data_IF_366487837974
#
_entry.id   IF_366487837974
#
_cell.length_a   1.000
_cell.length_b   1.000
_cell.length_c   1.000
_cell.angle_alpha   90.00
_cell.angle_beta   90.00
_cell.angle_gamma   90.00
#
_symmetry.space_group_name_H-M   'P 1'
#
loop_
_entity.id
_entity.type
_entity.pdbx_description
1 polymer ?
#
# COMPACT_ATOMS: atom_id res chain seq x y z
N UNK A 1 -7.28 -6.98 -0.73
CA UNK A 1 -8.56 -5.78 -0.82
C UNK A 1 -6.96 -4.69 -0.53
N UNK A 2 -7.30 -3.54 -1.15
CA UNK A 2 -6.31 -2.39 -0.81
C UNK A 2 -7.17 -1.32 0.30
N UNK A 3 -6.35 -1.40 1.24
CA UNK A 3 -6.88 0.01 2.81
C UNK A 3 -6.67 0.99 2.32
N UNK A 4 -5.23 1.00 1.96
CA UNK A 4 -4.55 2.67 1.86
C UNK A 4 -3.35 2.12 0.33
N UNK A 5 -3.59 3.63 0.15
CA UNK A 5 -2.55 4.31 -0.90
C UNK A 5 -1.81 5.25 -0.56
N UNK A 6 -0.91 5.55 -1.21
CA UNK A 6 -0.08 7.14 -1.65
C UNK A 6 -0.88 7.34 -3.09
N UNK A 7 -1.20 8.62 -2.76
CA UNK A 7 -1.72 9.56 -3.76
C UNK A 7 -1.19 10.99 -3.52
N UNK A 8 -1.10 11.33 -4.66
CA UNK A 8 -0.99 12.51 -5.25
C UNK A 8 -2.00 13.71 -6.53
N UNK A 9 -2.26 14.61 -5.96
CA UNK A 9 -3.19 15.54 -7.26
C UNK A 9 -2.69 15.80 -8.22
N UNK A 10 -3.50 15.19 -9.28
CA UNK A 10 -3.04 14.89 -10.88
C UNK A 10 -2.18 16.35 -11.47
N UNK A 11 -2.48 17.48 -10.71
CA UNK A 11 -1.70 18.65 -11.37
C UNK A 11 -0.35 18.81 -10.53
N UNK A 12 0.26 17.64 -9.84
CA UNK A 12 1.41 17.97 -9.44
C UNK A 12 2.47 16.67 -9.45
N UNK A 13 4.05 17.56 -9.80
CA UNK A 13 4.97 16.29 -9.98
C UNK A 13 5.63 15.89 -8.96
N UNK A 14 5.71 14.65 -9.02
CA UNK A 14 6.66 13.79 -7.65
C UNK A 14 8.05 13.82 -7.78
N UNK A 15 8.50 14.14 -8.95
CA UNK A 15 10.12 14.38 -9.13
C UNK A 15 10.72 12.86 -8.36
N UNK A 16 11.46 13.11 -7.29
CA UNK A 16 11.89 11.58 -7.15
C UNK A 16 11.07 10.73 -6.60
N UNK A 17 10.41 11.46 -5.69
CA UNK A 17 9.59 11.44 -4.18
C UNK A 17 9.28 9.63 -4.73
N UNK A 18 8.51 9.25 -5.63
CA UNK A 18 8.01 8.01 -6.06
C UNK A 18 9.07 6.83 -5.79
N UNK A 19 10.34 7.08 -6.29
CA UNK A 19 11.34 6.55 -6.44
C UNK A 19 11.72 6.12 -4.76
N UNK A 20 12.12 7.04 -4.24
CA UNK A 20 12.51 7.32 -3.12
C UNK A 20 11.65 6.52 -1.86
N UNK A 21 9.88 6.68 -2.32
CA UNK A 21 8.84 6.03 -1.14
C UNK A 21 8.94 4.47 -1.48
N UNK A 22 9.39 3.67 -3.00
CA UNK A 22 9.33 2.30 -3.07
C UNK A 22 10.86 1.97 -2.41
N UNK A 23 11.70 2.66 -2.86
CA UNK A 23 12.93 2.13 -2.17
C UNK A 23 12.86 1.89 -0.57
N UNK A 24 12.24 3.30 -0.26
CA UNK A 24 11.79 2.93 1.50
C UNK A 24 11.42 1.76 1.70
N UNK A 25 9.76 1.48 1.16
CA UNK A 25 9.09 0.09 1.21
C UNK A 25 10.38 -1.03 1.24
N UNK A 26 10.55 -1.06 -0.08
CA UNK A 26 11.52 -2.42 -0.37
C UNK A 26 12.70 -2.56 0.75
N UNK A 27 13.09 -1.50 1.37
CA UNK A 27 14.58 -1.64 2.01
C UNK A 27 13.55 -2.01 3.32
N UNK A 28 12.27 -1.57 3.97
CA UNK A 28 11.77 -2.14 4.95
C UNK A 28 11.38 -3.54 5.01
N UNK A 29 10.47 -3.94 3.76
CA UNK A 29 10.23 -5.60 3.31
C UNK A 29 11.37 -5.75 3.65
N UNK A 30 12.88 -5.76 4.06
CA UNK A 30 13.90 -6.69 3.90
C UNK A 30 14.65 -6.53 5.21
N UNK A 31 13.35 -5.80 5.86
CA UNK A 31 13.78 -5.43 7.37
C UNK A 31 12.66 -5.85 8.16
N UNK A 32 11.85 -6.78 7.98
CA UNK A 32 10.57 -6.82 9.10
C UNK A 32 10.95 -6.82 10.28
N UNK A 33 12.20 -8.62 10.06
CA UNK A 33 12.22 -9.07 11.22
C UNK A 33 12.47 -7.70 12.33
N UNK A 34 13.37 -7.04 12.45
CA UNK A 34 14.05 -5.35 13.24
C UNK A 34 12.78 -4.72 13.38
N UNK A 35 11.75 -4.65 12.07
CA UNK A 35 10.82 -3.86 12.44
C UNK A 35 10.10 -4.25 13.67
N UNK A 36 9.74 -5.34 13.32
CA UNK A 36 8.90 -6.03 14.24
C UNK A 36 9.74 -6.11 15.89
N UNK A 37 11.37 -6.47 15.71
CA UNK A 37 11.63 -6.58 17.49
C UNK A 37 11.06 -5.66 17.94
N UNK A 38 11.68 -4.13 17.35
CA UNK A 38 11.52 -2.40 17.29
C UNK A 38 10.31 -2.16 18.14
N UNK A 39 9.36 -2.67 17.15
CA UNK A 39 7.93 -1.76 17.44
C UNK A 39 7.12 -3.00 18.19
N UNK A 40 7.10 -4.11 18.70
CA UNK A 40 6.40 -4.69 18.84
C UNK A 40 6.05 -4.32 20.68
N UNK A 41 7.34 -3.78 21.53
CA UNK A 41 6.77 -3.96 22.92
C UNK A 41 6.34 -2.34 22.89
N UNK A 42 6.56 -1.44 22.19
CA UNK A 42 5.86 -0.50 22.12
C UNK A 42 4.36 -0.17 22.09
N UNK A 43 3.67 -1.47 21.11
CA UNK A 43 2.33 -1.76 21.31
C UNK A 43 1.95 -2.59 22.36
N UNK A 44 2.36 -3.50 23.01
CA UNK A 44 2.40 -4.40 23.89
C UNK A 44 2.02 -5.71 23.48
N UNK A 45 2.40 -6.03 22.26
CA UNK A 45 2.33 -6.95 21.65
C UNK A 45 3.72 -7.94 21.69
N UNK A 46 3.86 -9.50 20.98
CA UNK A 46 4.55 -10.45 20.70
C UNK A 46 5.14 -10.13 19.88
N UNK A 47 6.81 -9.78 19.48
CA UNK A 47 7.14 -9.56 18.22
C UNK A 47 6.78 -10.88 17.12
N UNK A 48 6.12 -12.16 17.32
CA UNK A 48 5.90 -13.22 16.81
C UNK A 48 4.54 -12.63 15.58
N UNK A 49 3.59 -12.23 16.45
CA UNK A 49 2.42 -11.69 15.83
C UNK A 49 2.69 -10.43 15.06
N UNK A 50 3.60 -9.63 15.63
CA UNK A 50 4.19 -8.21 14.71
C UNK A 50 4.41 -9.00 13.61
N UNK A 51 5.19 -9.58 13.37
CA UNK A 51 6.29 -10.26 12.24
C UNK A 51 5.60 -10.71 11.46
N UNK A 52 4.75 -11.76 12.12
CA UNK A 52 3.54 -12.47 10.92
C UNK A 52 2.40 -11.69 10.27
N UNK A 53 2.20 -10.57 11.19
CA UNK A 53 0.92 -9.52 10.33
C UNK A 53 1.74 -8.71 9.24
N UNK A 54 3.27 -8.49 9.41
CA UNK A 54 3.72 -7.83 8.65
C UNK A 54 4.09 -8.32 7.40
N UNK A 55 4.45 -9.58 7.25
CA UNK A 55 5.25 -10.49 6.29
C UNK A 55 3.78 -11.26 5.63
N UNK A 56 2.61 -11.53 6.65
CA UNK A 56 1.68 -12.56 6.17
C UNK A 56 0.67 -11.85 5.40
N UNK A 57 0.36 -11.01 6.33
CA UNK A 57 -1.10 -9.87 6.59
C UNK A 57 -1.08 -9.15 5.73
N UNK A 58 -0.08 -8.25 6.02
CA UNK A 58 0.08 -7.07 4.76
C UNK A 58 0.97 -7.45 3.31
N UNK A 59 0.25 -6.79 2.41
CA UNK A 59 0.84 -6.30 0.89
C UNK A 59 0.74 -4.58 0.77
N UNK A 60 2.66 -4.80 0.05
CA UNK A 60 3.01 -3.06 0.14
C UNK A 60 2.82 -2.80 -1.21
N UNK A 61 2.85 -3.70 -1.74
CA UNK A 61 2.81 -3.71 -3.61
C UNK A 61 1.29 -3.51 -4.33
N UNK A 62 1.12 -2.61 -5.47
CA UNK A 62 0.16 -1.96 -5.68
C UNK A 62 0.44 -2.85 -7.66
N UNK A 63 0.21 -4.07 -7.23
CA UNK A 63 -0.35 -5.15 -8.51
C UNK A 63 -1.36 -4.97 -9.34
N UNK A 64 -1.39 -5.89 -10.55
CA UNK A 64 -2.33 -6.12 -11.24
C UNK A 64 -3.38 -6.45 -10.61
N UNK A 65 -3.27 -7.66 -9.41
CA UNK A 65 -4.72 -8.15 -7.86
C UNK A 65 -5.05 -7.06 -7.40
N UNK A 66 -4.76 -6.35 -6.93
CA UNK A 66 -4.70 -5.08 -6.41
C UNK A 66 -5.40 -3.69 -6.57
N UNK A 67 -5.09 -3.74 -8.16
CA UNK A 67 -5.80 -3.06 -8.59
C UNK A 67 -7.12 -3.31 -9.38
N UNK A 68 -7.20 -4.53 -10.03
CA UNK A 68 -8.35 -5.13 -10.39
C UNK A 68 -9.50 -5.25 -8.78
N UNK A 69 -8.87 -5.45 -7.50
CA UNK A 69 -9.78 -5.39 -6.46
C UNK A 69 -10.01 -3.59 -6.33
N UNK A 70 -9.19 -3.01 -6.23
CA UNK A 70 -9.44 -1.78 -6.53
C UNK A 70 -10.53 -1.18 -7.68
N UNK A 71 -10.42 -1.52 -8.39
CA UNK A 71 -11.72 -0.91 -9.84
C UNK A 71 -12.93 -1.67 -8.73
N UNK A 72 -13.27 -2.93 -9.02
CA UNK A 72 -14.76 -3.13 -8.24
C UNK A 72 -14.74 -2.64 -6.92
N UNK A 73 -13.97 -2.18 -6.30
CA UNK A 73 -14.43 -1.90 -4.97
C UNK A 73 -14.92 -0.63 -5.63
N UNK A 74 -14.34 0.52 -6.05
CA UNK A 74 -14.90 1.67 -6.94
C UNK A 74 -16.46 1.53 -7.61
N UNK A 75 -16.53 0.41 -8.93
CA UNK A 75 -17.52 0.42 -9.33
C UNK A 75 -19.07 -0.26 -8.27
N UNK A 76 -18.64 -0.65 -6.96
CA UNK A 76 -19.61 -0.94 -5.85
C UNK A 76 -20.00 -0.16 -4.81
N UNK A 77 -18.91 0.79 -4.51
CA UNK A 77 -18.68 1.88 -4.20
C UNK A 77 -19.84 3.49 -5.21
N UNK A 78 -19.65 3.02 -6.25
CA UNK A 78 -20.45 4.32 -6.90
C UNK A 78 -21.84 3.28 -7.27
N UNK A 79 -22.09 2.45 -7.08
CA UNK A 79 -23.55 1.89 -7.51
C UNK A 79 -24.30 2.26 -6.33
N UNK A 80 -23.38 2.45 -5.14
CA UNK A 80 -24.30 2.33 -3.52
C UNK A 80 -24.39 4.16 -3.35
N UNK A 81 -23.77 4.73 -3.95
CA UNK A 81 -23.57 6.06 -3.83
C UNK A 81 -22.39 6.56 -3.04
N UNK A 82 -21.68 6.33 -2.53
CA UNK A 82 -20.58 5.96 -1.70
C UNK A 82 -19.46 6.72 -2.41
N UNK A 83 -19.64 7.08 -3.63
CA UNK A 83 -18.50 7.51 -4.48
C UNK A 83 -18.86 8.32 -5.77
N UNK A 84 -18.61 9.14 -6.25
CA UNK A 84 -19.17 9.83 -7.63
C UNK A 84 -18.60 8.98 -8.82
N UNK A 85 -19.47 9.16 -9.38
CA UNK A 85 -19.15 8.34 -11.12
C UNK A 85 -18.32 9.49 -12.03
N UNK A 86 -17.78 8.51 -12.84
CA UNK A 86 -16.89 8.73 -13.85
C UNK A 86 -15.33 9.50 -13.16
N UNK A 87 -14.88 9.83 -12.05
CA UNK A 87 -13.66 9.80 -12.18
C UNK A 87 -12.88 8.39 -12.39
N UNK A 88 -11.88 8.57 -13.12
CA UNK A 88 -11.16 7.44 -13.13
C UNK A 88 -10.12 7.57 -12.19
N UNK A 89 -9.82 5.60 -11.98
CA UNK A 89 -8.48 5.55 -11.14
C UNK A 89 -7.12 5.61 -11.68
N UNK A 90 -6.15 6.38 -12.26
CA UNK A 90 -4.95 6.40 -12.94
C UNK A 90 -4.24 6.02 -12.18
N UNK A 91 -3.30 5.19 -11.86
CA UNK A 91 -2.28 4.53 -11.37
C UNK A 91 -0.61 5.26 -12.17
N UNK A 92 0.30 5.47 -11.52
CA UNK A 92 1.80 5.48 -11.93
C UNK A 92 2.69 4.34 -11.67
N UNK A 93 2.94 4.22 -12.97
CA UNK A 93 3.91 2.57 -12.72
C UNK A 93 5.29 2.45 -11.90
N UNK A 94 5.13 2.74 -11.07
CA UNK A 94 6.21 2.28 -9.83
C UNK A 94 6.25 0.89 -9.68
N UNK A 95 6.95 -0.10 -10.02
CA UNK A 95 7.21 -1.47 -10.10
C UNK A 95 9.01 -1.52 -9.63
N UNK A 96 9.18 -2.37 -8.36
CA UNK A 96 10.74 -2.78 -8.34
C UNK A 96 10.08 -3.36 -6.78
N UNK A 97 10.88 -4.27 -6.03
CA UNK A 97 11.79 -5.35 -6.65
C UNK A 97 11.31 -6.84 -7.51
N UNK A 98 11.79 -7.76 -8.06
CA UNK A 98 11.41 -8.77 -8.92
C UNK A 98 12.47 -9.57 -8.23
#
# INVERSE_FOLDING_TARGET
FVFAMWAVRRDQETGSLESALCQARDKGVSLLDEIARREAPKLGIDESVARSYLKNNLSFYLGPAERCGLRLFQELAIKTGLAPEGVPLVFRNCISAG
#
